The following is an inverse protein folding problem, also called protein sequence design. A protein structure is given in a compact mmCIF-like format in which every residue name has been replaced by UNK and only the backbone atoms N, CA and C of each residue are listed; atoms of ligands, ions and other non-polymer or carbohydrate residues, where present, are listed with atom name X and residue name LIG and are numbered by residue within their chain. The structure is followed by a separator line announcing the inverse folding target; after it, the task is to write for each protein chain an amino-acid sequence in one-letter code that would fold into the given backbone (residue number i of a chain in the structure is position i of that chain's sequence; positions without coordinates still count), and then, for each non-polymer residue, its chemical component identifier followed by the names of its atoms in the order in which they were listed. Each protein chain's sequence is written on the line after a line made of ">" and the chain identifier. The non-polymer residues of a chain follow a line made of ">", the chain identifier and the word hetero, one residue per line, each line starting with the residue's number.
data_IF_768465937342
#
_entry.id   IF_768465937342
#
_cell.length_a   1.000
_cell.length_b   1.000
_cell.length_c   1.000
_cell.angle_alpha   90.00
_cell.angle_beta   90.00
_cell.angle_gamma   90.00
#
_symmetry.space_group_name_H-M   'P 1'
#
loop_
_entity.id
_entity.type
_entity.pdbx_description
1 polymer ?
#
# COMPACT_ATOMS: atom_id res chain seq x y z
N UNK A 1 18.35 -13.12 -18.15
CA UNK A 1 16.98 -12.64 -17.55
C UNK A 1 16.78 -12.31 -16.38
N UNK A 2 17.40 -11.66 -15.43
CA UNK A 2 17.57 -10.94 -14.34
C UNK A 2 17.97 -9.44 -14.81
N UNK A 3 18.82 -8.96 -15.67
CA UNK A 3 19.02 -7.84 -16.03
C UNK A 3 17.71 -7.11 -16.72
N UNK A 4 16.86 -7.56 -17.27
CA UNK A 4 15.60 -7.13 -17.57
C UNK A 4 14.58 -6.32 -16.66
N UNK A 5 14.80 -7.09 -15.75
CA UNK A 5 13.47 -6.97 -14.52
C UNK A 5 13.95 -6.30 -13.04
N UNK A 6 15.50 -5.91 -13.48
CA UNK A 6 15.97 -4.63 -12.64
C UNK A 6 15.41 -3.43 -12.94
N UNK A 7 15.16 -3.23 -14.82
CA UNK A 7 14.85 -1.96 -15.16
C UNK A 7 13.34 -1.93 -15.07
N UNK A 8 12.14 -3.33 -14.72
CA UNK A 8 11.25 -2.94 -14.77
C UNK A 8 10.71 -2.45 -13.34
N UNK A 9 11.59 -2.80 -12.43
CA UNK A 9 11.61 -2.21 -10.46
C UNK A 9 12.54 -1.29 -10.89
N UNK A 10 13.19 -0.86 -11.45
CA UNK A 10 13.57 0.97 -11.44
C UNK A 10 12.54 2.38 -12.04
N UNK A 11 11.48 1.31 -12.93
CA UNK A 11 10.85 2.22 -13.19
C UNK A 11 9.56 2.80 -12.22
N UNK A 12 9.17 1.75 -11.69
CA UNK A 12 8.11 1.62 -10.96
C UNK A 12 8.21 2.94 -9.83
N UNK A 13 9.24 3.14 -9.17
CA UNK A 13 8.88 3.96 -7.52
C UNK A 13 9.06 5.31 -7.99
N UNK A 14 9.23 5.93 -9.16
CA UNK A 14 8.66 7.49 -9.55
C UNK A 14 7.43 7.47 -9.88
N UNK A 15 6.75 6.60 -10.56
CA UNK A 15 5.80 6.85 -11.24
C UNK A 15 4.83 6.41 -10.50
N UNK A 16 4.84 5.25 -9.44
CA UNK A 16 3.97 5.20 -8.10
C UNK A 16 3.75 6.48 -7.32
N UNK A 17 4.93 6.75 -6.93
CA UNK A 17 4.90 8.16 -5.79
C UNK A 17 4.20 9.13 -6.01
N UNK A 18 4.25 9.04 -7.87
CA UNK A 18 3.46 10.48 -8.74
C UNK A 18 2.09 9.87 -8.36
N UNK A 19 1.78 8.55 -8.65
CA UNK A 19 0.00 8.17 -8.65
C UNK A 19 -0.23 8.34 -7.56
N UNK A 20 0.28 7.43 -6.17
CA UNK A 20 0.10 7.95 -5.06
C UNK A 20 -0.32 8.71 -4.56
N UNK A 21 0.08 10.24 -4.82
CA UNK A 21 -0.01 11.67 -3.82
C UNK A 21 -1.07 12.50 -4.41
N UNK A 22 -1.83 11.85 -5.98
CA UNK A 22 -2.62 12.58 -6.84
C UNK A 22 -3.50 11.56 -6.51
N UNK A 23 -3.98 10.31 -6.25
CA UNK A 23 -5.12 9.21 -6.37
C UNK A 23 -4.72 8.55 -5.10
N UNK A 24 -4.63 8.26 -4.05
CA UNK A 24 -3.91 7.61 -2.95
C UNK A 24 -5.31 6.29 -3.12
N UNK A 25 -6.18 6.39 -3.56
CA UNK A 25 -6.92 4.88 -3.11
C UNK A 25 -6.85 4.03 -4.64
N UNK A 26 -7.11 4.91 -5.40
CA UNK A 26 -6.72 4.13 -7.22
C UNK A 26 -5.34 3.65 -6.99
N UNK A 27 -4.58 4.45 -6.73
CA UNK A 27 -2.92 3.55 -6.75
C UNK A 27 -2.85 2.87 -6.17
N UNK A 28 -3.48 2.83 -4.99
CA UNK A 28 -3.70 1.64 -3.78
C UNK A 28 -4.02 0.13 -4.35
N UNK A 29 -4.80 0.31 -4.89
CA UNK A 29 -5.46 -0.74 -6.20
C UNK A 29 -4.78 -0.95 -7.18
N UNK A 30 -4.51 -0.20 -8.11
CA UNK A 30 -3.80 -0.22 -9.64
C UNK A 30 -2.45 -1.25 -8.77
N UNK A 31 -1.61 -0.55 -8.09
CA UNK A 31 -0.61 -1.42 -7.29
C UNK A 31 -0.43 -2.69 -6.81
N UNK A 32 -1.87 -2.62 -6.00
CA UNK A 32 -2.31 -3.91 -5.44
C UNK A 32 -2.72 -5.10 -6.44
N UNK A 33 -3.10 -4.90 -7.50
CA UNK A 33 -3.22 -5.50 -8.83
C UNK A 33 -1.83 -6.19 -9.56
N UNK A 34 -1.36 -4.83 -9.78
CA UNK A 34 0.20 -4.60 -10.54
C UNK A 34 1.10 -6.08 -9.82
N UNK A 35 1.70 -5.64 -8.51
CA UNK A 35 2.17 -6.57 -7.93
C UNK A 35 1.97 -7.77 -7.37
N UNK A 36 0.91 -8.30 -7.18
CA UNK A 36 -0.48 -9.18 -7.20
C UNK A 36 -0.08 -10.18 -8.16
N UNK A 37 -0.22 -9.69 -9.56
CA UNK A 37 -0.04 -9.93 -10.76
C UNK A 37 1.34 -10.32 -11.08
N UNK A 38 2.41 -9.46 -11.07
CA UNK A 38 4.40 -9.55 -11.35
C UNK A 38 4.25 -10.83 -9.92
N UNK A 39 3.81 -10.36 -8.93
CA UNK A 39 4.42 -12.09 -7.80
C UNK A 39 3.69 -13.23 -8.81
N UNK A 40 2.77 -13.55 -9.00
CA UNK A 40 1.76 -14.36 -8.99
C UNK A 40 3.09 -15.02 -10.82
N UNK A 41 2.87 -14.15 -11.36
CA UNK A 41 3.50 -14.95 -12.75
C UNK A 41 4.90 -15.39 -12.13
N UNK A 42 5.72 -14.54 -11.24
CA UNK A 42 7.56 -14.72 -10.97
C UNK A 42 6.68 -16.50 -10.21
N UNK A 43 5.80 -16.60 -9.75
CA UNK A 43 5.88 -17.67 -8.50
C UNK A 43 5.28 -19.12 -9.86
N UNK A 44 4.94 -18.86 -10.40
CA UNK A 44 4.25 -19.61 -11.62
C UNK A 44 5.57 -19.91 -12.52
N UNK A 45 6.32 -19.08 -12.91
CA UNK A 45 7.66 -19.90 -13.61
C UNK A 45 8.49 -20.45 -12.46
N UNK A 46 8.43 -20.17 -11.44
CA UNK A 46 9.87 -20.57 -10.46
C UNK A 46 9.17 -22.40 -10.33
N UNK A 47 7.91 -22.48 -10.12
CA UNK A 47 6.80 -23.57 -10.09
C UNK A 47 7.40 -24.35 -11.30
N UNK A 48 7.16 -23.47 -11.87
CA UNK A 48 7.37 -24.42 -13.44
C UNK A 48 8.62 -25.09 -13.68
N UNK A 49 9.78 -24.05 -13.39
CA UNK A 49 11.04 -24.41 -13.71
C UNK A 49 11.37 -25.40 -12.57
N UNK A 50 10.98 -25.15 -11.52
CA UNK A 50 11.58 -26.30 -10.23
C UNK A 50 10.98 -27.95 -10.63
N UNK A 51 9.64 -28.00 -11.16
CA UNK A 51 8.57 -29.05 -11.87
C UNK A 51 9.82 -29.78 -12.79
N UNK A 52 10.18 -28.61 -13.65
CA UNK A 52 10.84 -29.27 -14.86
C UNK A 52 12.17 -29.71 -14.51
N UNK A 53 12.46 -29.50 -13.82
CA UNK A 53 13.86 -29.79 -13.26
C UNK A 53 13.98 -30.58 -12.38
N UNK A 54 12.53 -31.23 -11.41
CA UNK A 54 12.56 -32.61 -10.46
C UNK A 54 12.24 -33.46 -11.66
N UNK A 55 11.55 -33.24 -12.92
CA UNK A 55 11.06 -34.82 -13.90
C UNK A 55 12.22 -34.93 -14.74
N UNK A 56 13.29 -34.00 -15.05
CA UNK A 56 14.40 -34.08 -15.51
C UNK A 56 15.43 -35.03 -15.03
N UNK A 57 15.15 -34.65 -13.59
CA UNK A 57 16.37 -35.45 -12.32
C UNK A 57 15.65 -37.03 -12.46
N UNK A 58 14.34 -37.51 -12.09
CA UNK A 58 13.57 -38.51 -12.13
C UNK A 58 13.73 -39.26 -13.40
N UNK A 59 13.83 -38.70 -14.91
CA UNK A 59 13.94 -39.06 -16.20
C UNK A 59 15.30 -39.92 -16.11
N UNK A 60 16.62 -38.94 -15.87
CA UNK A 60 17.84 -39.13 -15.82
C UNK A 60 18.16 -40.63 -14.95
N UNK A 61 17.61 -40.51 -13.93
CA UNK A 61 17.88 -41.48 -12.60
C UNK A 61 16.92 -42.91 -13.12
N UNK A 62 16.02 -42.85 -13.71
CA UNK A 62 15.32 -43.63 -14.76
C UNK A 62 15.97 -44.18 -15.69
N UNK A 63 16.88 -43.35 -16.69
CA UNK A 63 17.80 -44.27 -17.65
C UNK A 63 19.18 -44.82 -17.19
N UNK A 64 19.79 -44.31 -15.76
CA UNK A 64 20.78 -45.18 -15.29
C UNK A 64 20.72 -46.59 -14.78
N UNK A 65 19.30 -46.45 -14.43
CA UNK A 65 18.72 -47.64 -13.64
C UNK A 65 18.68 -48.94 -14.41
N UNK A 66 18.19 -48.61 -15.98
CA UNK A 66 18.38 -49.89 -16.84
C UNK A 66 19.72 -50.12 -17.38
N UNK A 67 20.94 -49.55 -17.17
CA UNK A 67 22.19 -49.23 -17.92
C UNK A 67 23.18 -50.46 -17.13
N UNK A 68 22.99 -50.44 -15.47
CA UNK A 68 24.43 -51.28 -15.36
C UNK A 68 24.07 -51.44 -13.90
N UNK A 69 23.84 -53.07 -13.41
CA UNK A 69 24.02 -53.56 -12.10
C UNK A 69 25.49 -54.27 -11.91
N UNK A 70 26.77 -54.12 -11.40
CA UNK A 70 26.83 -53.65 -10.10
C UNK A 70 28.17 -53.09 -10.04
N UNK A 71 28.75 -52.20 -9.35
CA UNK A 71 29.40 -52.02 -7.97
C UNK A 71 29.28 -50.85 -7.40
N UNK A 72 28.53 -49.74 -6.46
CA UNK A 72 28.94 -48.65 -5.84
C UNK A 72 27.84 -48.31 -4.47
N UNK A 73 28.00 -48.68 -3.55
CA UNK A 73 27.73 -48.95 -2.04
C UNK A 73 27.94 -47.75 -1.40
N UNK A 74 28.71 -46.45 -1.80
CA UNK A 74 29.63 -45.44 -1.03
C UNK A 74 29.01 -44.24 -2.13
N UNK A 75 28.55 -44.14 -3.33
CA UNK A 75 28.58 -43.06 -4.15
C UNK A 75 27.00 -42.10 -4.05
N UNK A 76 26.10 -43.48 -3.77
CA UNK A 76 24.87 -43.04 -2.91
C UNK A 76 24.32 -42.37 -2.17
N UNK A 77 25.25 -42.46 -1.16
CA UNK A 77 25.08 -41.50 -0.12
C UNK A 77 25.34 -39.66 -0.23
N UNK A 78 26.21 -39.82 -1.27
CA UNK A 78 26.50 -38.21 -1.76
C UNK A 78 25.81 -37.73 -2.93
N UNK A 79 25.00 -38.60 -3.34
CA UNK A 79 23.70 -38.31 -4.39
C UNK A 79 22.45 -37.91 -3.88
N UNK A 80 21.98 -38.94 -3.07
CA UNK A 80 21.00 -38.52 -1.79
C UNK A 80 20.88 -36.94 -1.37
N UNK A 81 22.29 -36.82 -0.53
CA UNK A 81 22.45 -35.14 -0.07
C UNK A 81 22.45 -34.57 -0.73
N UNK A 82 22.56 -34.38 -2.27
CA UNK A 82 22.64 -33.35 -2.99
C UNK A 82 21.14 -33.03 -3.69
N UNK A 83 20.19 -34.23 -3.79
CA UNK A 83 19.22 -34.07 -4.16
C UNK A 83 17.88 -33.59 -2.76
N UNK A 84 18.13 -33.89 -1.81
CA UNK A 84 17.94 -33.31 -0.78
C UNK A 84 17.89 -31.67 -0.58
N UNK A 85 19.26 -31.45 -0.32
CA UNK A 85 19.30 -29.73 -0.40
C UNK A 85 18.44 -28.74 -1.52
N UNK A 86 19.06 -29.46 -2.38
CA UNK A 86 18.10 -28.60 -3.59
C UNK A 86 16.43 -29.13 -3.21
N UNK A 87 15.71 -30.30 -2.65
CA UNK A 87 14.28 -29.96 -2.20
C UNK A 87 14.29 -28.99 -0.89
N UNK A 88 14.57 -28.77 -0.49
CA UNK A 88 14.90 -27.94 1.06
C UNK A 88 14.98 -26.62 0.98
N UNK A 89 15.77 -26.41 -0.38
CA UNK A 89 15.95 -24.59 -0.68
C UNK A 89 14.72 -24.34 -1.41
N UNK A 90 14.09 -25.07 -2.64
CA UNK A 90 12.81 -24.53 -2.84
C UNK A 90 11.81 -24.50 -2.16
N UNK A 91 11.60 -25.69 -1.23
CA UNK A 91 10.87 -25.74 -0.31
C UNK A 91 10.72 -24.43 0.68
N UNK A 92 12.31 -23.80 0.94
CA UNK A 92 12.05 -22.79 1.82
C UNK A 92 11.68 -21.79 0.96
N UNK A 93 12.06 -21.29 -0.40
CA UNK A 93 11.65 -20.48 -1.48
C UNK A 93 10.05 -20.14 -0.94
N UNK A 94 9.39 -21.51 -1.31
CA UNK A 94 7.63 -21.46 -1.64
C UNK A 94 7.17 -21.16 -0.14
N UNK A 95 7.83 -21.50 0.65
CA UNK A 95 7.20 -21.20 2.29
C UNK A 95 7.45 -19.89 2.09
N UNK A 96 8.36 -18.92 2.23
CA UNK A 96 8.92 -17.76 2.08
C UNK A 96 7.94 -16.78 0.74
N UNK A 97 7.58 -17.13 0.09
CA UNK A 97 6.87 -16.68 -0.82
C UNK A 97 5.25 -16.68 -0.40
N UNK A 98 5.25 -17.86 0.10
CA UNK A 98 3.63 -17.87 0.30
C UNK A 98 3.12 -16.98 1.84
N UNK A 99 4.68 -16.64 2.83
CA UNK A 99 4.20 -15.96 4.23
C UNK A 99 4.30 -14.96 3.23
N UNK A 100 5.09 -14.27 1.98
CA UNK A 100 5.27 -12.80 2.25
C UNK A 100 4.13 -12.08 1.08
N UNK A 101 3.37 -13.62 0.14
CA UNK A 101 1.59 -13.27 -0.01
C UNK A 101 0.52 -12.66 1.19
N UNK A 102 0.93 -14.15 2.17
CA UNK A 102 -0.21 -14.12 2.78
C UNK A 102 -0.26 -12.50 4.07
N UNK A 103 0.88 -11.86 4.04
CA UNK A 103 1.13 -10.53 4.69
C UNK A 103 0.88 -9.85 4.22
N UNK A 104 1.28 -9.72 2.78
CA UNK A 104 0.13 -8.38 1.61
C UNK A 104 -1.56 -8.67 1.48
N UNK A 105 -1.78 -10.26 1.48
CA UNK A 105 -3.35 -10.09 1.57
C UNK A 105 -3.51 -9.78 3.01
N UNK A 106 -3.42 -10.10 3.87
CA UNK A 106 -3.38 -9.43 5.45
C UNK A 106 -3.40 -7.59 5.27
N UNK A 107 -2.39 -7.53 4.95
CA UNK A 107 -2.41 -5.72 5.03
C UNK A 107 -3.32 -4.97 3.62
N UNK A 108 -3.45 -5.84 3.24
CA UNK A 108 -4.46 -5.17 1.96
C UNK A 108 -6.02 -5.15 2.57
N UNK A 109 -6.49 -6.51 2.86
CA UNK A 109 -7.87 -6.15 4.03
C UNK A 109 -8.05 -5.60 5.40
N UNK A 110 -6.83 -5.06 5.93
CA UNK A 110 -6.96 -4.18 6.76
C UNK A 110 -6.82 -2.53 6.51
N UNK A 111 -6.57 -2.47 5.43
CA UNK A 111 -6.56 -0.98 4.66
C UNK A 111 -7.96 -0.93 4.46
N UNK A 112 -8.64 -1.64 4.10
CA UNK A 112 -9.77 -1.70 2.90
C UNK A 112 -10.93 -1.54 4.16
N UNK A 113 -10.57 -2.75 5.07
CA UNK A 113 -11.83 -2.60 6.17
C UNK A 113 -11.87 -1.67 7.26
N UNK A 114 -10.72 -0.37 7.11
CA UNK A 114 -10.49 0.36 8.23
C UNK A 114 -11.50 1.62 7.69
N UNK A 115 -11.54 1.89 6.24
CA UNK A 115 -12.11 2.99 5.57
C UNK A 115 -14.16 2.41 5.25
N UNK A 116 -14.26 1.47 5.09
CA UNK A 116 -15.63 0.77 4.93
C UNK A 116 -16.13 0.58 6.47
N UNK A 117 -15.53 0.55 7.44
CA UNK A 117 -15.69 1.01 8.81
C UNK A 117 -16.29 2.00 9.26
N UNK A 118 -15.28 3.13 8.33
CA UNK A 118 -16.01 4.45 8.95
C UNK A 118 -16.95 4.94 8.02
N UNK A 119 -17.02 4.57 6.76
CA UNK A 119 -18.38 5.18 6.13
C UNK A 119 -19.32 4.51 6.35
N UNK A 120 -19.79 2.84 7.09
CA UNK A 120 -20.78 2.30 7.80
C UNK A 120 -21.09 3.31 8.52
N UNK A 121 -20.40 4.05 9.69
CA UNK A 121 -20.48 4.15 11.00
C UNK A 121 -20.42 5.23 11.11
N UNK A 122 -20.41 6.40 10.12
CA UNK A 122 -20.76 7.78 10.09
C UNK A 122 -21.44 8.34 8.85
N UNK A 123 -21.94 7.63 7.85
CA UNK A 123 -22.33 7.73 6.92
C UNK A 123 -21.67 8.59 6.20
N UNK A 124 -20.42 8.01 5.16
CA UNK A 124 -19.88 9.01 4.08
C UNK A 124 -20.84 10.14 3.17
N UNK A 125 -21.03 11.46 3.59
CA UNK A 125 -21.61 12.13 2.70
C UNK A 125 -20.81 12.79 1.73
N UNK A 126 -21.62 13.14 0.09
CA UNK A 126 -20.77 14.08 -0.73
C UNK A 126 -20.26 15.36 -0.37
N UNK A 127 -19.40 15.58 -0.27
CA UNK A 127 -18.91 16.69 -0.42
C UNK A 127 -19.88 18.26 -0.98
N UNK A 128 -20.53 18.98 0.14
CA UNK A 128 -21.45 20.18 -0.30
C UNK A 128 -20.72 21.09 0.43
N UNK A 129 -20.02 21.93 -0.38
CA UNK A 129 -19.70 23.43 -0.21
C UNK A 129 -20.14 24.29 0.49
N UNK A 130 -21.55 24.23 0.10
CA UNK A 130 -22.14 25.82 0.88
C UNK A 130 -22.86 24.96 2.26
N UNK A 131 -23.18 23.55 2.65
CA UNK A 131 -23.03 22.44 3.51
C UNK A 131 -21.94 22.96 4.82
N UNK A 132 -20.55 22.89 4.16
CA UNK A 132 -19.48 22.82 4.43
C UNK A 132 -19.47 24.14 5.18
N UNK A 133 -19.57 24.70 4.44
CA UNK A 133 -19.45 26.38 4.92
C UNK A 133 -20.24 27.19 6.29
N UNK A 134 -21.39 26.57 6.02
CA UNK A 134 -22.40 26.89 6.60
C UNK A 134 -23.04 25.79 8.12
N UNK A 135 -22.23 24.67 8.30
CA UNK A 135 -22.35 24.21 8.80
C UNK A 135 -20.82 23.09 9.78
N UNK A 136 -20.42 24.24 10.38
CA UNK A 136 -19.12 23.19 10.88
C UNK A 136 -19.10 22.38 11.44
N UNK A 137 -19.57 22.39 12.56
CA UNK A 137 -19.75 21.09 13.29
C UNK A 137 -20.25 20.15 12.20
N UNK A 138 -20.78 19.47 11.17
CA UNK A 138 -21.11 18.88 10.36
C UNK A 138 -20.22 17.97 9.22
N UNK A 139 -18.93 18.88 9.11
CA UNK A 139 -18.11 18.31 7.96
C UNK A 139 -17.38 17.41 7.98
N UNK A 140 -17.71 16.46 9.45
CA UNK A 140 -16.75 15.00 9.11
C UNK A 140 -17.49 14.18 8.63
N UNK A 141 -18.46 14.28 8.33
CA UNK A 141 -18.42 12.87 7.01
C UNK A 141 -18.35 13.41 5.83
N UNK A 142 -18.00 14.82 5.59
CA UNK A 142 -18.12 14.78 4.23
C UNK A 142 -16.60 14.88 3.97
N UNK A 143 -16.03 14.78 5.10
CA UNK A 143 -14.24 14.91 4.53
C UNK A 143 -13.35 13.86 3.60
N UNK A 144 -14.22 12.58 3.87
CA UNK A 144 -13.60 11.60 2.94
C UNK A 144 -14.10 11.74 1.96
N UNK A 145 -14.83 12.25 1.44
CA UNK A 145 -15.07 12.50 -0.48
C UNK A 145 -14.36 14.31 -0.46
N UNK A 146 -14.08 15.07 0.38
CA UNK A 146 -13.39 16.15 -0.25
C UNK A 146 -12.08 15.92 -0.51
N UNK A 147 -11.55 14.78 0.75
CA UNK A 147 -10.11 14.74 -0.09
C UNK A 147 -9.79 13.60 -0.80
N UNK A 148 -10.97 12.84 -0.96
CA UNK A 148 -10.60 12.16 -2.12
C UNK A 148 -11.40 12.43 -4.03
N UNK A 149 -12.17 13.29 -4.06
CA UNK A 149 -13.02 14.03 -5.00
C UNK A 149 -12.29 15.08 -5.39
N UNK A 150 -11.93 16.19 -3.84
CA UNK A 150 -11.19 17.27 -3.94
C UNK A 150 -9.54 17.55 -3.41
N UNK A 151 -9.21 17.13 -4.73
CA UNK A 151 -7.80 17.08 -4.22
C UNK A 151 -7.13 18.74 -3.95
N UNK A 152 -6.69 18.45 -2.73
CA UNK A 152 -6.44 19.99 -1.93
C UNK A 152 -4.99 20.60 -1.98
N UNK A 153 -4.39 18.97 -3.07
CA UNK A 153 -2.48 19.54 -2.96
C UNK A 153 -2.65 20.35 -4.35
N UNK A 154 -1.29 21.25 -3.60
CA UNK A 154 -0.84 22.54 -4.74
C UNK A 154 -2.07 23.28 -4.66
N UNK A 155 -2.95 23.14 -3.94
CA UNK A 155 -3.93 24.63 -4.40
C UNK A 155 -3.26 25.75 -3.58
N UNK A 156 -3.57 27.07 -3.99
CA UNK A 156 -2.89 28.24 -3.34
C UNK A 156 -4.03 28.35 -1.91
N UNK A 157 -3.31 29.70 -0.63
CA UNK A 157 -4.81 29.73 -0.12
C UNK A 157 -5.82 30.02 -0.78
N UNK A 158 -6.03 30.96 -1.80
CA UNK A 158 -6.95 31.99 -2.30
C UNK A 158 -8.18 30.63 -2.97
N UNK A 159 -7.42 29.72 -3.82
CA UNK A 159 -8.33 28.21 -4.28
C UNK A 159 -9.16 27.86 -2.78
N UNK A 160 -8.24 27.45 -1.95
CA UNK A 160 -8.69 26.90 -0.69
C UNK A 160 -9.92 27.65 0.19
N UNK A 161 -9.82 28.64 -0.01
CA UNK A 161 -10.77 29.93 1.20
C UNK A 161 -11.72 29.80 0.09
N UNK A 162 -11.67 29.64 -1.22
CA UNK A 162 -12.85 29.77 -2.10
C UNK A 162 -13.60 28.57 -1.94
N UNK A 163 -13.15 27.51 -1.54
CA UNK A 163 -13.96 25.97 -1.60
C UNK A 163 -14.17 25.51 0.10
N UNK A 164 -13.53 25.90 0.68
CA UNK A 164 -13.72 25.19 2.26
C UNK A 164 -13.82 26.67 3.02
N UNK A 165 -13.97 28.05 2.87
CA UNK A 165 -14.03 28.92 3.46
C UNK A 165 -12.85 29.39 4.34
N UNK A 166 -13.16 30.32 5.39
CA UNK A 166 -11.87 30.56 6.04
C UNK A 166 -11.75 29.41 6.90
N UNK A 167 -10.29 29.22 7.38
CA UNK A 167 -10.04 28.03 8.29
C UNK A 167 -10.22 28.97 9.84
N UNK A 168 -10.10 27.66 10.85
CA UNK A 168 -10.74 28.34 12.22
C UNK A 168 -9.53 29.06 13.09
N UNK A 169 -8.43 28.61 12.33
CA UNK A 169 -7.07 28.82 12.88
C UNK A 169 -6.38 28.75 11.84
N UNK A 170 -4.73 30.22 11.95
CA UNK A 170 -3.78 29.37 11.32
C UNK A 170 -2.86 30.66 12.16
N UNK A 171 -1.53 29.41 11.61
CA UNK A 171 -0.18 29.91 11.78
C UNK A 171 0.46 29.28 11.22
N UNK A 172 1.80 30.51 10.52
CA UNK A 172 3.26 30.31 10.46
C UNK A 172 4.41 29.86 11.00
N UNK A 173 4.79 28.98 10.83
CA UNK A 173 6.04 28.31 11.69
C UNK A 173 7.29 29.67 10.97
N UNK A 174 7.80 30.55 12.64
CA UNK A 174 8.71 31.37 11.97
C UNK A 174 10.00 30.74 11.82
N UNK A 175 10.36 29.77 12.19
CA UNK A 175 11.58 28.69 11.70
C UNK A 175 11.72 28.19 10.06
N UNK A 176 10.34 27.75 9.70
CA UNK A 176 10.11 26.85 8.60
C UNK A 176 9.40 27.47 7.16
N UNK A 177 8.95 29.21 7.85
CA UNK A 177 8.06 29.53 6.78
C UNK A 177 6.59 29.15 6.49
N UNK A 178 6.57 28.04 6.91
CA UNK A 178 5.37 27.18 6.42
C UNK A 178 4.16 27.82 6.94
N UNK A 179 2.95 27.34 6.34
CA UNK A 179 1.89 27.66 7.45
C UNK A 179 0.80 26.88 7.23
N UNK A 180 0.04 26.69 8.56
CA UNK A 180 -0.92 25.60 8.98
C UNK A 180 -1.96 26.02 9.31
N UNK A 181 -2.85 25.54 8.10
CA UNK A 181 -4.42 25.77 8.55
C UNK A 181 -5.30 24.71 9.22
N UNK A 182 -6.12 25.00 10.29
CA UNK A 182 -6.88 24.18 10.76
C UNK A 182 -8.38 24.72 10.54
N UNK A 183 -9.31 23.35 10.37
CA UNK A 183 -10.42 23.12 10.00
C UNK A 183 -10.93 22.50 10.99
N UNK A 184 -12.10 22.66 11.99
CA UNK A 184 -12.54 22.37 13.02
C UNK A 184 -13.89 21.40 12.38
N UNK A 185 -13.60 19.93 12.38
CA UNK A 185 -14.68 19.02 11.63
C UNK A 185 -16.01 18.56 12.40
N UNK A 186 -16.17 19.00 13.20
CA UNK A 186 -17.20 18.67 14.37
C UNK A 186 -16.78 17.37 15.29
N UNK A 187 -17.98 16.87 16.03
CA UNK A 187 -17.57 15.53 16.62
C UNK A 187 -18.21 14.44 15.87
N UNK A 188 -16.73 13.86 16.12
CA UNK A 188 -17.08 12.23 15.39
C UNK A 188 -17.85 11.40 16.29
N UNK A 189 -18.00 11.53 17.83
CA UNK A 189 -18.87 10.58 18.11
C UNK A 189 -19.82 11.24 19.15
N UNK A 190 -20.53 10.38 19.55
CA UNK A 190 -21.83 10.46 20.52
C UNK A 190 -21.47 9.21 21.59
N UNK A 191 -20.66 9.35 22.99
CA UNK A 191 -20.37 10.85 23.64
C UNK A 191 -19.55 11.19 23.04
N UNK A 192 -19.20 12.76 22.94
CA UNK A 192 -18.62 13.79 22.67
C UNK A 192 -16.64 13.22 22.52
N UNK A 193 -15.75 12.86 21.80
CA UNK A 193 -14.58 12.52 21.69
C UNK A 193 -13.94 14.15 21.57
N UNK A 194 -12.19 13.80 21.24
CA UNK A 194 -11.77 15.21 20.77
C UNK A 194 -11.93 16.02 19.50
N UNK A 195 -12.75 16.48 19.57
CA UNK A 195 -12.59 17.47 18.29
C UNK A 195 -11.79 17.12 16.98
N UNK A 196 -12.26 16.72 15.78
CA UNK A 196 -11.44 15.60 14.89
C UNK A 196 -11.39 17.61 14.07
N UNK A 197 -10.03 17.61 13.44
CA UNK A 197 -9.55 18.86 12.59
C UNK A 197 -8.88 18.13 11.08
N UNK A 198 -9.29 18.92 10.49
CA UNK A 198 -8.62 19.07 8.81
C UNK A 198 -7.28 20.39 8.99
N UNK A 199 -6.05 19.56 9.19
CA UNK A 199 -5.32 20.34 8.70
C UNK A 199 -4.14 20.25 7.83
N UNK A 200 -3.76 21.25 6.86
CA UNK A 200 -3.67 21.82 6.06
C UNK A 200 -2.03 22.09 6.18
N UNK A 201 -1.48 22.24 5.27
CA UNK A 201 0.26 22.66 5.63
C UNK A 201 0.41 23.34 3.73
N UNK A 202 1.07 24.32 4.30
CA UNK A 202 0.85 25.35 2.98
C UNK A 202 3.04 25.68 2.80
N UNK A 203 3.48 24.87 1.95
CA UNK A 203 4.87 25.47 1.83
C UNK A 203 4.85 26.29 0.16
N UNK A 204 5.54 27.33 0.26
CA UNK A 204 5.86 28.19 -0.76
C UNK A 204 4.63 28.55 -1.30
N UNK A 205 3.58 28.84 -0.72
CA UNK A 205 2.13 29.43 -0.90
C UNK A 205 1.31 28.21 -1.63
N UNK A 206 1.59 26.77 -1.27
CA UNK A 206 0.70 25.77 -1.94
C UNK A 206 0.96 24.60 -0.99
N UNK A 207 -0.71 24.37 -0.75
CA UNK A 207 -0.66 23.12 -0.04
C UNK A 207 0.17 21.60 -0.56
N UNK A 208 0.99 21.58 0.33
CA UNK A 208 2.19 20.62 0.62
C UNK A 208 1.35 19.40 1.12
N UNK A 209 0.20 19.24 1.92
CA UNK A 209 0.10 18.22 2.87
C UNK A 209 -1.69 18.47 3.07
N UNK A 210 -2.59 17.91 3.37
CA UNK A 210 -3.69 17.89 3.43
C UNK A 210 -3.80 16.53 4.64
N UNK A 211 -4.50 16.34 5.69
CA UNK A 211 -4.79 15.72 6.51
C UNK A 211 -5.57 16.03 7.71
N UNK A 212 -6.03 14.94 7.83
CA UNK A 212 -7.12 14.61 9.13
C UNK A 212 -6.26 14.27 10.41
N UNK A 213 -6.15 15.27 11.63
CA UNK A 213 -5.97 15.24 13.18
C UNK A 213 -6.44 15.01 13.86
N UNK A 214 -6.13 14.35 14.96
CA UNK A 214 -7.08 14.55 16.04
C UNK A 214 -5.61 15.56 17.21
N UNK A 215 -6.36 16.70 17.52
CA UNK A 215 -5.61 17.42 18.65
C UNK A 215 -4.99 16.56 19.90
N UNK A 216 -4.14 16.65 20.12
CA UNK A 216 -3.21 16.00 21.12
C UNK A 216 -3.54 17.11 22.10
N UNK A 217 -4.08 16.82 23.03
CA UNK A 217 -4.57 17.39 24.30
C UNK A 217 -3.64 17.20 25.35
N UNK A 218 -2.78 18.69 24.60
CA UNK A 218 -1.69 19.09 25.71
C UNK A 218 -2.32 19.38 26.88
N UNK A 219 -1.41 18.31 27.98
CA UNK A 219 -2.10 18.31 29.51
C UNK A 219 -1.86 19.41 29.90
#
# INVERSE_FOLDING_TARGET
>A
MYQLFFILFLISPAGFWYATNQHPVEAGWASLVFYGLTFAVLFILKVTDALGQITKMEAGELSQLDAEVPIFYEEEGAMLGRSTRIRLHYLGEVLLAGFLLAGFCYGANYVVSTQAEEILRYGAQPFDQAAWVATPDKRYPMILDLLQSHPLAGKTPEEVTALLGAPNASQTSPTTGATHWLFGLGTRDHPPGPETILHLTFQQGRVSDARRTVPVSVP
#
